data_IF_060213555560
#
_entry.id   IF_060213555560
#
_cell.length_a   1.000
_cell.length_b   1.000
_cell.length_c   1.000
_cell.angle_alpha   90.00
_cell.angle_beta   90.00
_cell.angle_gamma   90.00
#
_symmetry.space_group_name_H-M   'P 1'
#
loop_
_entity.id
_entity.type
_entity.pdbx_description
1 polymer ?
#
# COMPACT_ATOMS: atom_id res chain seq x y z
N UNK A 1 -67.20 -44.83 -4.07
CA UNK A 1 -65.69 -43.66 -4.85
C UNK A 1 -64.96 -43.01 -3.99
N UNK A 2 -63.45 -43.67 -3.75
CA UNK A 2 -62.40 -43.31 -2.93
C UNK A 2 -61.02 -42.53 -3.62
N UNK A 3 -61.17 -40.93 -3.35
CA UNK A 3 -60.15 -40.43 -3.66
C UNK A 3 -58.64 -40.74 -2.91
N UNK A 4 -57.63 -40.88 -3.71
CA UNK A 4 -56.49 -41.28 -2.55
C UNK A 4 -55.82 -39.69 -3.21
N UNK A 5 -55.42 -38.45 -1.93
CA UNK A 5 -54.65 -37.49 -2.36
C UNK A 5 -53.10 -38.39 -2.18
N UNK A 6 -52.52 -38.27 -2.93
CA UNK A 6 -51.11 -38.34 -3.16
C UNK A 6 -50.34 -36.75 -2.65
N UNK A 7 -49.62 -37.00 -1.87
CA UNK A 7 -49.11 -36.09 -1.21
C UNK A 7 -47.56 -35.89 -2.20
N UNK A 8 -46.99 -34.78 -2.82
CA UNK A 8 -46.02 -34.62 -3.77
C UNK A 8 -44.92 -33.97 -2.42
N UNK A 9 -43.61 -34.64 -1.86
CA UNK A 9 -43.06 -33.92 -1.41
C UNK A 9 -42.02 -33.22 -2.24
N UNK A 10 -41.97 -32.11 -2.31
CA UNK A 10 -41.54 -31.27 -3.30
C UNK A 10 -40.16 -30.88 -2.18
N UNK A 11 -38.90 -32.44 -2.46
CA UNK A 11 -37.39 -31.92 -1.94
C UNK A 11 -37.13 -30.38 -2.51
N UNK A 12 -37.38 -29.50 -1.78
CA UNK A 12 -36.12 -27.44 -2.27
C UNK A 12 -34.91 -28.56 -1.99
N UNK A 13 -33.79 -28.58 -2.43
CA UNK A 13 -32.78 -28.92 -2.72
C UNK A 13 -31.81 -28.02 -2.31
N UNK A 14 -31.92 -27.31 -1.13
CA UNK A 14 -31.33 -25.94 -1.07
C UNK A 14 -29.62 -26.02 -1.09
N UNK A 15 -28.84 -25.60 -2.29
CA UNK A 15 -28.02 -25.84 -2.69
C UNK A 15 -26.88 -24.58 -1.72
N UNK A 16 -26.40 -24.98 -0.72
CA UNK A 16 -25.97 -23.80 0.20
C UNK A 16 -24.35 -23.21 -0.99
N UNK A 17 -24.15 -22.31 -1.68
CA UNK A 17 -23.40 -21.93 -2.40
C UNK A 17 -22.63 -21.39 -1.26
N UNK A 18 -21.51 -21.85 -0.61
CA UNK A 18 -20.99 -21.50 -0.12
C UNK A 18 -19.95 -20.37 -0.57
N UNK A 19 -19.98 -19.00 -0.88
CA UNK A 19 -19.12 -18.11 -1.36
C UNK A 19 -18.25 -17.84 -0.37
N UNK A 20 -16.82 -18.68 -1.13
CA UNK A 20 -15.48 -18.95 -0.85
C UNK A 20 -15.63 -17.28 -1.62
N UNK A 21 -15.33 -16.22 -0.12
CA UNK A 21 -14.95 -14.93 0.21
C UNK A 21 -13.16 -14.85 -0.08
N UNK A 22 -12.90 -14.91 -1.40
CA UNK A 22 -11.15 -15.08 -1.75
C UNK A 22 -10.72 -13.42 -1.40
N UNK A 23 -9.47 -13.37 -0.94
CA UNK A 23 -9.12 -11.96 -0.29
C UNK A 23 -8.86 -11.23 -1.55
N UNK A 24 -9.38 -10.07 -1.24
CA UNK A 24 -9.55 -9.03 -2.63
C UNK A 24 -8.40 -8.56 -3.17
N UNK A 25 -7.43 -8.29 -2.08
CA UNK A 25 -5.94 -7.99 -2.54
C UNK A 25 -5.23 -9.24 -2.14
N UNK A 26 -4.31 -9.95 -3.14
CA UNK A 26 -3.82 -11.49 -3.08
C UNK A 26 -1.99 -10.78 -2.38
N UNK A 27 -1.24 -10.80 -0.96
CA UNK A 27 -0.63 -10.80 -0.46
C UNK A 27 0.26 -11.98 -0.56
N UNK A 28 1.65 -12.20 -1.25
CA UNK A 28 2.49 -13.29 -2.11
C UNK A 28 3.45 -13.13 -0.69
N UNK A 29 4.13 -13.36 0.32
CA UNK A 29 5.23 -13.16 0.48
C UNK A 29 6.45 -13.68 0.00
N UNK A 30 7.40 -12.80 -0.01
CA UNK A 30 8.83 -12.78 -0.77
C UNK A 30 10.15 -12.53 -0.17
N UNK A 31 10.65 -13.76 0.30
CA UNK A 31 11.87 -13.37 1.02
C UNK A 31 13.03 -12.52 0.09
N UNK A 32 12.96 -12.77 -1.03
CA UNK A 32 14.18 -12.26 -1.59
C UNK A 32 14.22 -11.14 -2.22
N UNK A 33 14.93 -10.11 -1.73
CA UNK A 33 14.84 -8.72 -1.69
C UNK A 33 14.82 -8.20 -3.71
N UNK A 34 16.46 -8.96 -4.53
CA UNK A 34 16.36 -8.80 -5.59
C UNK A 34 15.17 -8.82 -6.31
N UNK A 35 14.45 -9.87 -6.19
CA UNK A 35 13.42 -10.15 -7.03
C UNK A 35 12.14 -8.99 -6.64
N UNK A 36 11.92 -8.19 -5.55
CA UNK A 36 11.35 -7.29 -5.06
C UNK A 36 11.92 -5.96 -6.06
N UNK A 37 13.12 -5.77 -5.77
CA UNK A 37 13.34 -4.77 -6.01
C UNK A 37 13.19 -5.04 -8.17
N UNK A 38 13.38 -6.30 -8.92
CA UNK A 38 13.66 -6.15 -10.24
C UNK A 38 12.16 -6.02 -10.22
N UNK A 39 11.47 -6.25 -9.57
CA UNK A 39 9.21 -6.17 -9.83
C UNK A 39 9.23 -4.54 -10.27
N UNK A 40 9.97 -4.12 -9.21
CA UNK A 40 9.40 -2.82 -9.58
C UNK A 40 10.17 -2.08 -10.29
N UNK A 41 11.42 -1.88 -11.15
CA UNK A 41 11.70 -1.42 -12.39
C UNK A 41 11.49 -2.37 -13.78
N UNK A 42 10.54 -3.42 -13.74
CA UNK A 42 9.92 -4.27 -14.97
C UNK A 42 11.47 -4.71 -15.08
N UNK A 43 11.20 -6.21 -16.06
CA UNK A 43 12.37 -6.83 -17.17
C UNK A 43 13.51 -5.66 -18.06
N UNK A 44 14.79 -5.89 -17.87
CA UNK A 44 15.48 -5.80 -18.49
C UNK A 44 16.33 -4.08 -17.96
N UNK A 45 15.74 -3.71 -17.09
CA UNK A 45 16.30 -2.61 -16.32
C UNK A 45 17.75 -3.44 -15.68
N UNK A 46 18.74 -3.27 -15.53
CA UNK A 46 19.61 -3.92 -14.46
C UNK A 46 19.79 -3.30 -13.47
N UNK A 47 20.18 -4.04 -12.16
CA UNK A 47 19.98 -3.21 -10.96
C UNK A 47 21.08 -4.00 -10.19
N UNK A 48 21.82 -3.48 -9.14
CA UNK A 48 22.57 -3.76 -8.33
C UNK A 48 22.80 -3.31 -7.05
N UNK A 49 23.52 -3.64 -6.02
CA UNK A 49 23.43 -3.40 -4.56
C UNK A 49 22.07 -3.27 -3.94
N UNK A 50 21.26 -4.47 -4.07
CA UNK A 50 20.12 -4.56 -3.40
C UNK A 50 20.45 -4.38 -2.12
N UNK A 51 19.41 -3.80 -1.43
CA UNK A 51 19.54 -4.07 0.42
C UNK A 51 17.77 -3.46 0.94
N UNK A 52 17.96 -4.12 2.06
CA UNK A 52 16.25 -4.26 2.39
C UNK A 52 16.50 -3.92 4.16
N UNK A 53 16.25 -2.80 4.87
CA UNK A 53 16.11 -2.47 5.94
C UNK A 53 14.52 -2.70 6.60
N UNK A 54 15.02 -3.38 7.54
CA UNK A 54 12.99 -3.71 8.30
C UNK A 54 12.98 -5.54 8.13
N UNK A 55 11.65 -5.74 9.11
CA UNK A 55 11.32 -7.12 8.65
C UNK A 55 10.77 -7.56 7.58
N UNK A 56 11.27 -8.94 7.63
CA UNK A 56 10.72 -9.49 5.94
C UNK A 56 9.73 -9.79 6.02
N UNK A 57 8.57 -9.56 6.88
CA UNK A 57 7.01 -9.46 6.76
C UNK A 57 6.40 -8.35 6.22
N UNK A 58 7.27 -6.84 6.44
CA UNK A 58 7.00 -5.69 6.01
C UNK A 58 6.73 -5.50 4.44
N UNK A 59 7.54 -6.63 3.32
CA UNK A 59 7.45 -6.63 1.95
C UNK A 59 7.16 -7.71 1.25
N UNK A 60 6.49 -7.64 0.64
CA UNK A 60 5.77 -8.66 -0.40
C UNK A 60 5.39 -8.31 -1.94
N UNK A 61 5.07 -9.18 -2.35
CA UNK A 61 4.29 -8.86 -3.59
C UNK A 61 2.46 -8.78 -3.68
N UNK A 62 2.01 -7.86 -4.24
CA UNK A 62 0.57 -7.77 -4.49
C UNK A 62 0.22 -8.67 -5.58
N UNK A 63 -1.14 -8.81 -5.70
CA UNK A 63 -1.92 -8.88 -6.93
C UNK A 63 -3.25 -8.41 -6.48
N UNK A 64 -3.56 -7.59 -7.29
CA UNK A 64 -5.45 -7.05 -7.24
C UNK A 64 -6.21 -7.45 -8.41
N UNK A 65 -6.58 -8.52 -8.07
CA UNK A 65 -7.54 -9.99 -8.83
C UNK A 65 -8.92 -9.32 -9.38
N UNK A 66 -8.29 -8.97 -11.06
CA UNK A 66 -9.87 -8.31 -11.61
C UNK A 66 -10.08 -7.08 -11.27
N UNK A 67 -9.26 -6.44 -10.23
CA UNK A 67 -10.20 -5.02 -10.46
C UNK A 67 -10.83 -5.17 -8.86
N UNK A 68 -10.41 -6.06 -7.96
CA UNK A 68 -11.79 -6.23 -7.31
C UNK A 68 -11.13 -5.39 -5.93
N UNK A 69 -10.40 -4.53 -5.83
CA UNK A 69 -10.11 -3.29 -4.65
C UNK A 69 -10.47 -2.00 -5.71
N UNK A 70 -10.19 -0.87 -5.26
CA UNK A 70 -10.33 0.35 -5.84
C UNK A 70 -8.82 0.90 -5.67
N UNK A 71 -7.97 0.24 -5.87
CA UNK A 71 -6.33 0.94 -5.48
C UNK A 71 -6.05 1.02 -6.77
N UNK A 72 -6.40 0.49 -7.92
CA UNK A 72 -6.20 1.13 -9.29
C UNK A 72 -4.98 0.63 -9.57
N UNK A 73 -3.86 0.06 -9.51
CA UNK A 73 -2.95 -1.22 -9.35
C UNK A 73 -3.21 -2.71 -10.02
N UNK A 74 -2.83 -2.96 -10.87
CA UNK A 74 -3.45 -4.26 -11.35
C UNK A 74 -2.38 -5.32 -10.11
N UNK A 75 -0.93 -5.14 -10.01
CA UNK A 75 -0.08 -5.99 -9.28
C UNK A 75 1.27 -5.24 -9.24
N UNK A 76 2.10 -5.26 -8.28
CA UNK A 76 3.83 -4.46 -7.99
C UNK A 76 3.72 -5.20 -6.88
N UNK A 77 4.31 -4.53 -5.92
CA UNK A 77 5.42 -4.97 -4.44
C UNK A 77 4.44 -3.97 -3.40
N UNK A 78 4.29 -4.84 -2.20
CA UNK A 78 4.05 -3.81 -1.04
C UNK A 78 4.97 -3.70 -0.02
N UNK A 79 5.25 -2.60 0.37
CA UNK A 79 6.24 -1.94 1.02
C UNK A 79 4.89 -1.18 2.65
N UNK A 80 5.58 -2.11 3.88
CA UNK A 80 4.39 -1.57 4.76
C UNK A 80 5.32 -1.34 6.56
N UNK A 81 4.73 -0.24 7.39
CA UNK A 81 5.62 -0.33 8.55
C UNK A 81 5.29 -1.52 8.98
N UNK A 82 3.67 -1.71 8.97
CA UNK A 82 3.34 -2.91 9.44
C UNK A 82 3.71 -4.41 8.90
N UNK A 83 2.58 -5.46 8.83
CA UNK A 83 2.56 -6.74 8.37
C UNK A 83 1.88 -6.75 6.68
N UNK A 84 2.43 -7.10 6.06
CA UNK A 84 2.46 -6.92 4.47
C UNK A 84 1.06 -7.93 4.16
N UNK A 85 1.25 -9.33 5.12
CA UNK A 85 0.18 -10.50 5.07
C UNK A 85 -0.24 -11.19 6.12
N UNK A 86 -1.61 -11.15 5.97
CA UNK A 86 -2.20 -11.64 7.42
C UNK A 86 -1.37 -13.10 7.63
N UNK A 87 -1.23 -12.94 8.89
CA UNK A 87 -0.54 -14.93 9.68
C UNK A 87 -1.53 -14.72 11.16
N UNK A 88 -2.24 -15.72 10.98
CA UNK A 88 -3.14 -16.19 12.29
C UNK A 88 -4.06 -14.95 12.63
N UNK A 89 -3.88 -14.76 13.43
CA UNK A 89 -4.63 -13.86 13.81
C UNK A 89 -3.89 -12.38 14.19
N UNK A 90 -2.71 -12.14 13.54
CA UNK A 90 -1.93 -10.42 13.23
C UNK A 90 -2.78 -10.45 11.99
N UNK A 91 -3.12 -9.58 11.53
CA UNK A 91 -3.89 -8.88 10.22
C UNK A 91 -2.41 -8.15 9.43
N UNK A 92 -2.87 -8.37 8.40
CA UNK A 92 -1.83 -7.27 7.42
C UNK A 92 -2.23 -6.85 6.22
N UNK A 93 -2.16 -6.48 5.55
CA UNK A 93 -2.86 -5.14 4.22
C UNK A 93 -3.69 -5.77 4.03
N UNK A 94 -3.51 -7.11 3.43
CA UNK A 94 -4.55 -8.20 2.62
C UNK A 94 -5.93 -8.34 3.32
N UNK A 95 -5.70 -7.74 5.05
CA UNK A 95 -6.76 -8.38 5.54
C UNK A 95 -7.22 -9.72 5.83
N UNK A 96 -8.32 -10.42 6.50
CA UNK A 96 -8.29 -11.85 6.33
C UNK A 96 -9.66 -11.59 5.78
N UNK A 97 -10.31 -11.54 4.25
CA UNK A 97 -11.57 -10.99 3.27
C UNK A 97 -12.46 -11.04 4.14
N UNK A 98 -12.97 -10.67 5.52
CA UNK A 98 -14.48 -10.76 6.34
C UNK A 98 -14.66 -9.87 7.04
N UNK A 99 -13.29 -8.90 7.64
CA UNK A 99 -14.26 -7.67 8.47
C UNK A 99 -14.22 -6.56 7.52
N UNK A 100 -15.02 -5.45 8.02
CA UNK A 100 -14.93 -4.35 7.11
C UNK A 100 -13.69 -3.68 8.00
N UNK A 101 -12.70 -3.20 7.04
CA UNK A 101 -11.43 -2.71 7.25
C UNK A 101 -10.89 -1.68 8.47
N UNK A 102 -11.87 -0.77 8.73
CA UNK A 102 -12.23 -0.24 9.93
C UNK A 102 -12.22 -0.70 11.01
N UNK A 103 -12.35 -2.39 11.55
CA UNK A 103 -12.30 -3.19 12.48
C UNK A 103 -11.49 -4.16 12.70
N UNK A 104 -10.29 -4.10 11.93
CA UNK A 104 -8.83 -4.62 12.39
C UNK A 104 -8.06 -3.86 11.81
N UNK A 105 -6.73 -3.89 12.40
CA UNK A 105 -5.57 -3.21 11.95
C UNK A 105 -4.55 -4.04 11.72
N UNK A 106 -3.77 -2.98 10.74
CA UNK A 106 -2.17 -4.47 10.29
C UNK A 106 -1.10 -3.41 11.22
N UNK A 107 -1.83 -2.66 11.86
CA UNK A 107 -0.48 -2.19 13.34
C UNK A 107 0.37 -3.29 13.93
N UNK A 108 1.29 -3.93 13.28
CA UNK A 108 2.10 -4.47 14.27
C UNK A 108 3.42 -4.46 15.05
N UNK A 109 3.45 -3.46 15.45
CA UNK A 109 5.04 -2.97 15.81
C UNK A 109 5.99 -3.57 15.99
N UNK A 110 6.82 -3.17 15.12
CA UNK A 110 8.39 -4.09 15.18
C UNK A 110 9.27 -3.54 16.25
N UNK A 111 8.86 -2.41 16.76
CA UNK A 111 10.06 -1.50 17.79
C UNK A 111 11.38 -1.40 16.43
N UNK A 112 11.10 -0.72 14.97
CA UNK A 112 12.70 -1.07 14.56
C UNK A 112 12.43 0.83 14.65
N UNK A 113 13.66 1.36 14.46
CA UNK A 113 13.84 3.23 14.25
C UNK A 113 13.12 3.95 12.42
N UNK A 114 12.64 4.93 13.25
CA UNK A 114 12.21 5.70 11.83
C UNK A 114 13.95 5.69 10.78
N UNK A 115 13.36 6.38 9.73
CA UNK A 115 13.90 6.72 8.75
C UNK A 115 14.59 8.36 8.73
N UNK A 116 16.07 8.41 8.85
CA UNK A 116 16.11 10.12 8.79
C UNK A 116 15.84 10.53 7.61
N UNK A 117 15.67 10.00 6.37
CA UNK A 117 15.59 10.77 5.44
C UNK A 117 14.18 10.91 4.98
N UNK A 118 13.67 10.38 5.44
CA UNK A 118 11.76 10.18 5.43
C UNK A 118 11.45 11.72 6.26
N UNK A 119 12.12 11.65 7.39
CA UNK A 119 11.86 12.59 8.22
C UNK A 119 12.58 13.85 7.82
N UNK A 120 13.35 14.30 7.12
CA UNK A 120 13.75 15.36 6.63
C UNK A 120 12.79 15.64 5.66
N UNK A 121 12.42 14.50 4.99
CA UNK A 121 11.62 15.35 3.71
C UNK A 121 10.32 15.74 4.27
N UNK A 122 10.00 15.20 5.23
CA UNK A 122 8.40 15.53 5.40
C UNK A 122 8.61 16.39 6.77
N UNK A 123 9.52 17.27 7.23
CA UNK A 123 10.01 18.37 8.13
C UNK A 123 9.48 17.03 9.53
N UNK A 124 9.76 15.83 9.84
CA UNK A 124 9.69 16.10 11.53
C UNK A 124 10.77 15.47 11.93
N UNK A 125 10.76 15.38 13.13
CA UNK A 125 12.17 14.42 14.07
C UNK A 125 12.32 13.28 13.53
N UNK A 126 12.95 12.22 13.38
CA UNK A 126 13.09 11.06 12.95
C UNK A 126 12.83 10.39 14.50
N UNK A 127 12.97 11.33 15.41
CA UNK A 127 11.83 9.87 16.99
C UNK A 127 10.55 10.11 17.28
N UNK A 128 9.68 10.48 16.17
CA UNK A 128 8.83 10.86 15.84
C UNK A 128 8.38 9.26 14.52
N UNK A 129 8.73 8.90 13.84
CA UNK A 129 8.82 7.38 12.67
C UNK A 129 9.54 6.54 13.51
N UNK A 130 8.90 5.40 13.36
CA UNK A 130 8.92 3.68 14.00
C UNK A 130 8.87 3.09 12.53
N UNK A 131 9.38 1.86 13.01
CA UNK A 131 9.23 0.94 11.61
C UNK A 131 9.35 0.98 10.50
N UNK A 132 10.54 1.75 9.93
CA UNK A 132 10.64 2.23 8.70
C UNK A 132 10.99 0.68 7.98
N UNK A 133 10.65 0.93 6.72
CA UNK A 133 10.82 0.14 5.68
C UNK A 133 10.86 0.28 4.53
N UNK A 134 12.54 0.00 4.39
CA UNK A 134 13.56 0.50 3.02
C UNK A 134 14.12 -0.51 2.02
N UNK A 135 13.55 -0.23 0.66
CA UNK A 135 13.94 -1.02 -0.26
C UNK A 135 15.20 -0.11 -0.81
N UNK A 136 16.44 -0.39 -1.22
CA UNK A 136 17.07 0.34 -1.78
C UNK A 136 17.89 -0.49 -3.13
N UNK A 137 18.36 0.11 -3.99
CA UNK A 137 18.95 -0.30 -5.15
C UNK A 137 19.62 0.49 -6.33
N UNK A 138 20.71 0.43 -6.81
CA UNK A 138 20.91 0.97 -7.88
C UNK A 138 20.71 0.40 -9.42
N UNK A 139 20.07 1.28 -10.04
CA UNK A 139 19.92 0.72 -11.36
C UNK A 139 20.68 1.58 -13.00
N UNK A 140 20.44 0.89 -13.44
CA UNK A 140 21.56 1.20 -15.09
C UNK A 140 19.69 1.60 -15.69
N UNK A 141 19.45 3.13 -15.89
CA UNK A 141 18.49 3.80 -17.03
C UNK A 141 18.85 3.35 -18.20
N UNK A 142 17.72 2.33 -18.96
CA UNK A 142 17.70 2.80 -20.36
C UNK A 142 17.05 3.95 -21.19
N UNK A 143 16.77 4.51 -20.63
CA UNK A 143 15.69 5.86 -21.62
C UNK A 143 16.23 7.09 -20.29
N UNK A 144 16.12 8.25 -20.82
CA UNK A 144 16.11 9.48 -19.97
C UNK A 144 15.39 9.77 -19.04
N UNK A 145 14.68 8.69 -18.62
CA UNK A 145 13.34 8.83 -17.39
C UNK A 145 13.02 7.73 -16.44
N UNK A 146 12.55 8.05 -15.10
CA UNK A 146 12.32 6.98 -14.83
C UNK A 146 10.96 6.89 -14.00
N UNK A 147 10.61 6.50 -14.09
CA UNK A 147 8.59 6.48 -13.77
C UNK A 147 8.01 5.22 -13.09
N UNK A 148 7.53 5.54 -11.77
CA UNK A 148 6.84 4.74 -10.71
C UNK A 148 4.83 5.15 -10.54
N UNK A 149 4.24 4.25 -10.91
CA UNK A 149 2.87 4.02 -9.98
C UNK A 149 2.90 3.78 -9.10
N UNK A 150 2.49 4.26 -7.94
CA UNK A 150 2.11 3.72 -6.54
C UNK A 150 0.92 4.42 -5.74
N UNK A 151 0.72 3.55 -4.79
CA UNK A 151 -0.74 4.03 -3.59
C UNK A 151 0.12 4.38 -2.76
N UNK A 152 -0.61 5.37 -1.98
CA UNK A 152 -0.18 5.29 -0.43
C UNK A 152 -1.30 5.23 0.20
N UNK A 153 -1.23 4.54 1.32
CA UNK A 153 -2.67 3.68 2.37
C UNK A 153 -2.01 3.60 3.09
N UNK A 154 -3.26 4.08 4.32
CA UNK A 154 -2.83 3.88 6.22
C UNK A 154 -3.74 3.65 6.69
N UNK A 155 -3.84 2.84 7.98
CA UNK A 155 -5.28 2.93 8.75
C UNK A 155 -5.54 3.91 9.51
N UNK A 156 -4.54 5.13 9.63
CA UNK A 156 -4.80 6.30 10.11
C UNK A 156 -5.34 7.15 9.97
N UNK A 157 -6.60 6.92 8.63
CA UNK A 157 -7.35 7.69 7.59
C UNK A 157 -8.40 7.73 8.14
N UNK A 158 -8.95 7.74 9.32
CA UNK A 158 -9.81 8.24 10.34
C UNK A 158 -9.90 9.73 11.08
N UNK A 159 -11.11 10.21 10.88
CA UNK A 159 -11.19 11.89 11.35
C UNK A 159 -10.54 12.26 12.94
N UNK A 160 -10.34 10.92 13.52
CA UNK A 160 -9.66 11.44 14.81
C UNK A 160 -7.88 11.25 14.99
N UNK A 161 -7.58 10.77 13.55
CA UNK A 161 -5.75 10.57 13.82
C UNK A 161 -5.41 11.68 12.14
N UNK A 162 -6.68 11.77 11.53
CA UNK A 162 -5.48 12.29 10.29
C UNK A 162 -4.43 13.12 10.18
N UNK A 163 -5.21 14.42 11.29
CA UNK A 163 -4.11 15.23 12.06
C UNK A 163 -3.15 15.15 13.22
N UNK A 164 -2.83 14.08 13.82
CA UNK A 164 -2.64 13.49 14.90
C UNK A 164 -1.27 13.04 14.36
N UNK A 165 -1.64 11.75 13.54
CA UNK A 165 -0.38 10.90 13.51
C UNK A 165 -0.23 11.15 11.88
N UNK A 166 1.59 11.43 11.32
CA UNK A 166 1.93 11.28 10.04
C UNK A 166 2.86 10.28 9.38
N UNK A 167 1.46 9.11 8.81
CA UNK A 167 2.30 8.14 7.99
C UNK A 167 2.32 9.02 6.76
N UNK A 168 4.05 8.09 6.58
CA UNK A 168 4.44 8.93 4.96
C UNK A 168 5.28 8.26 4.18
N UNK A 169 5.70 8.23 2.84
CA UNK A 169 6.18 7.28 2.28
C UNK A 169 7.04 8.66 1.29
N UNK A 170 8.23 7.93 0.92
CA UNK A 170 8.81 8.99 -0.35
C UNK A 170 9.71 7.89 -1.29
N UNK A 171 10.05 8.26 -2.38
CA UNK A 171 10.87 7.87 -3.85
C UNK A 171 12.31 8.37 -3.52
N UNK A 172 13.19 8.13 -2.70
CA UNK A 172 14.23 8.99 -3.11
C UNK A 172 15.13 8.65 -4.31
N UNK A 173 15.74 9.09 -5.12
CA UNK A 173 16.50 9.15 -5.98
C UNK A 173 17.75 9.94 -6.22
N UNK A 174 19.08 9.37 -6.70
CA UNK A 174 19.83 9.66 -6.62
C UNK A 174 20.65 9.48 -7.54
N UNK A 175 22.10 10.89 -8.25
CA UNK A 175 22.43 9.99 -9.60
C UNK A 175 23.18 11.12 -10.57
N UNK A 176 24.03 11.06 -11.65
CA UNK A 176 24.54 11.83 -12.80
C UNK A 176 23.19 12.94 -12.83
N UNK A 177 23.60 13.75 -12.69
CA UNK A 177 22.39 14.92 -13.03
C UNK A 177 21.40 15.04 -11.75
N UNK A 178 21.39 14.81 -11.26
CA UNK A 178 20.44 15.04 -9.77
C UNK A 178 21.24 15.62 -8.68
N UNK A 179 20.56 16.57 -8.19
CA UNK A 179 21.42 16.99 -7.06
C UNK A 179 21.29 16.71 -6.10
N UNK A 180 21.93 16.13 -5.17
CA UNK A 180 21.90 15.31 -3.74
C UNK A 180 20.72 13.99 -3.55
N UNK A 181 19.86 13.48 -2.68
CA UNK A 181 19.10 13.04 -2.39
C UNK A 181 18.04 13.77 -2.24
N UNK A 182 16.68 13.59 -3.49
CA UNK A 182 15.75 13.89 -4.26
C UNK A 182 14.55 12.79 -3.60
N UNK A 183 13.39 13.58 -3.15
CA UNK A 183 12.20 12.56 -2.94
C UNK A 183 11.60 12.94 -4.30
N UNK A 184 10.74 11.97 -4.76
CA UNK A 184 9.99 12.17 -6.10
C UNK A 184 8.74 11.88 -6.04
N UNK A 185 8.36 11.07 -4.73
CA UNK A 185 7.03 11.35 -4.40
C UNK A 185 5.91 12.25 -3.45
N UNK A 186 5.84 12.80 -5.15
CA UNK A 186 5.20 14.25 -4.49
C UNK A 186 3.85 14.88 -4.94
N UNK A 187 2.84 15.70 -4.42
CA UNK A 187 1.39 15.62 -5.12
C UNK A 187 1.71 15.93 -6.01
N UNK A 188 1.09 15.74 -7.30
CA UNK A 188 1.11 16.11 -8.41
C UNK A 188 1.60 17.97 -8.63
N UNK A 189 2.60 18.59 -9.20
CA UNK A 189 2.18 19.63 -9.54
C UNK A 189 2.73 20.49 -8.32
N UNK A 190 3.22 19.87 -7.43
CA UNK A 190 4.18 20.68 -6.27
C UNK A 190 5.50 19.89 -5.61
N UNK A 191 5.62 20.70 -4.76
CA UNK A 191 6.97 20.01 -3.57
C UNK A 191 6.45 19.62 -2.56
N UNK A 192 5.31 19.07 -2.39
CA UNK A 192 4.73 18.44 -1.13
C UNK A 192 4.85 16.97 -1.37
N UNK A 193 5.76 16.74 -0.53
CA UNK A 193 5.91 14.74 -0.09
C UNK A 193 4.30 14.44 0.35
N UNK A 194 3.98 13.10 -0.35
CA UNK A 194 2.84 12.44 0.17
C UNK A 194 2.48 11.57 1.47
N UNK A 195 1.50 12.06 2.26
CA UNK A 195 1.92 11.47 3.96
C UNK A 195 0.39 11.94 4.36
N UNK A 196 -0.25 11.35 4.99
CA UNK A 196 -1.24 11.61 5.56
C UNK A 196 -2.13 13.02 5.95
N UNK A 197 -1.01 14.09 6.55
CA UNK A 197 -1.35 15.20 6.53
C UNK A 197 -1.21 15.94 5.74
N UNK A 198 -0.73 15.31 4.43
CA UNK A 198 -1.07 16.20 3.29
C UNK A 198 -2.44 15.68 1.84
N UNK A 199 -2.39 14.58 2.18
CA UNK A 199 -3.57 14.19 1.52
C UNK A 199 -4.71 13.57 2.27
N UNK A 200 -5.24 13.83 2.35
CA UNK A 200 -6.73 13.24 3.16
C UNK A 200 -8.11 14.03 3.31
N UNK A 201 -8.83 13.72 4.12
CA UNK A 201 -10.35 13.90 4.07
C UNK A 201 -11.01 14.92 4.75
N UNK A 202 -10.49 15.73 5.43
CA UNK A 202 -11.09 16.44 6.77
C UNK A 202 -10.65 17.44 6.34
N UNK A 203 -11.85 18.27 5.97
CA UNK A 203 -12.20 19.85 5.68
C UNK A 203 -11.88 20.71 6.99
N UNK A 204 -10.94 21.30 6.47
CA UNK A 204 -11.02 22.97 7.85
C UNK A 204 -10.00 22.05 9.06
N UNK A 205 -9.86 20.68 8.62
CA UNK A 205 -8.59 20.39 10.12
C UNK A 205 -7.72 21.27 9.78
N UNK A 206 -6.62 20.78 10.84
CA UNK A 206 -5.10 21.52 10.93
C UNK A 206 -3.90 21.58 10.18
N UNK A 207 -4.57 20.51 9.62
CA UNK A 207 -3.65 19.56 8.52
C UNK A 207 -3.91 20.27 6.49
N UNK A 208 -3.05 20.50 5.76
CA UNK A 208 -3.74 20.06 4.43
C UNK A 208 -4.20 18.94 4.05
N UNK A 209 -5.71 19.17 3.04
CA UNK A 209 -6.54 17.98 2.52
C UNK A 209 -6.00 17.38 1.68
N UNK A 210 -5.66 18.47 0.09
CA UNK A 210 -5.54 17.88 -1.47
C UNK A 210 -6.30 16.47 -1.10
N UNK A 211 -7.71 16.68 -1.10
CA UNK A 211 -8.82 15.69 -0.94
C UNK A 211 -9.27 15.08 -2.37
N UNK A 212 -8.74 15.71 -3.65
CA UNK A 212 -8.99 15.56 -5.01
C UNK A 212 -8.17 13.63 -5.15
N UNK A 213 -7.14 14.23 -4.54
CA UNK A 213 -5.99 12.54 -4.46
C UNK A 213 -6.23 11.54 -3.18
N UNK A 214 -7.42 11.52 -2.16
CA UNK A 214 -7.71 10.54 -1.32
C UNK A 214 -8.99 9.69 -1.82
N UNK A 215 -9.05 8.37 -2.12
CA UNK A 215 -9.95 7.64 -1.59
C UNK A 215 -10.27 6.68 -0.18
N UNK A 216 -11.31 6.95 0.57
CA UNK A 216 -11.97 6.44 1.13
C UNK A 216 -12.23 4.94 1.42
N UNK A 217 -11.72 4.23 2.14
CA UNK A 217 -11.95 2.75 2.38
C UNK A 217 -12.51 2.50 3.60
N UNK A 218 -13.13 3.17 4.59
CA UNK A 218 -12.86 2.68 6.10
C UNK A 218 -14.55 1.77 6.06
N UNK A 219 -15.04 2.09 4.99
CA UNK A 219 -16.32 0.72 4.94
C UNK A 219 -16.48 -0.20 3.89
N UNK A 220 -15.33 -0.39 3.39
CA UNK A 220 -15.53 -1.53 2.45
C UNK A 220 -14.11 -2.48 2.58
N UNK A 221 -14.52 -3.96 2.09
CA UNK A 221 -13.24 -4.86 2.80
C UNK A 221 -12.34 -5.41 1.89
N UNK A 222 -12.23 -3.72 0.93
CA UNK A 222 -11.08 -4.62 -0.01
C UNK A 222 -9.65 -4.46 0.75
N UNK A 223 -9.12 -4.00 1.70
CA UNK A 223 -7.91 -4.12 2.66
C UNK A 223 -8.05 -3.72 3.63
N UNK A 224 -6.68 -3.96 4.66
CA UNK A 224 -7.04 -3.03 5.83
C UNK A 224 -6.60 -1.34 6.15
N UNK A 225 -6.27 -1.05 5.50
CA UNK A 225 -5.78 0.59 5.46
C UNK A 225 -7.52 1.14 5.05
N UNK A 226 -7.40 2.23 6.42
CA UNK A 226 -8.87 3.26 6.35
C UNK A 226 -9.22 4.16 5.09
N UNK A 227 -7.73 4.51 4.27
CA UNK A 227 -7.78 4.94 3.12
C UNK A 227 -6.41 5.20 2.25
N UNK A 228 -6.50 5.51 1.24
CA UNK A 228 -5.30 5.94 0.02
C UNK A 228 -5.47 6.54 -0.90
N UNK A 229 -4.81 7.12 -1.27
CA UNK A 229 -4.40 7.75 -2.61
C UNK A 229 -5.03 7.42 -3.97
N UNK A 230 -5.54 8.30 -4.79
CA UNK A 230 -5.27 7.78 -6.00
C UNK A 230 -4.40 7.23 -6.38
N UNK A 231 -3.74 6.57 -7.45
CA UNK A 231 -2.81 6.53 -8.24
C UNK A 231 -2.22 7.24 -8.43
N UNK A 232 -1.11 7.29 -8.06
CA UNK A 232 0.03 9.20 -7.78
C UNK A 232 1.29 8.33 -8.87
N UNK A 233 1.92 9.32 -9.86
CA UNK A 233 3.00 8.87 -10.57
C UNK A 233 4.04 9.29 -9.90
N UNK A 234 5.36 8.97 -9.72
CA UNK A 234 6.57 9.63 -8.67
C UNK A 234 7.34 9.35 -10.33
N UNK A 235 7.87 10.18 -10.86
CA UNK A 235 8.66 10.95 -11.59
C UNK A 235 10.20 11.48 -11.89
N UNK A 236 11.58 11.03 -12.78
CA UNK A 236 12.37 11.85 -12.56
C UNK A 236 12.86 12.02 -13.97
N UNK A 237 13.79 12.51 -14.41
CA UNK A 237 14.85 12.65 -15.36
C UNK A 237 16.01 12.05 -15.35
N UNK A 238 16.69 11.20 -15.71
CA UNK A 238 18.23 10.64 -15.80
C UNK A 238 18.42 10.32 -16.98
N UNK A 239 20.21 10.16 -16.54
CA UNK A 239 20.92 10.18 -17.74
C UNK A 239 21.21 8.99 -17.91
N UNK A 240 20.98 8.70 -19.10
CA UNK A 240 20.83 7.08 -19.64
C UNK A 240 22.70 6.63 -19.50
N UNK A 241 22.78 5.71 -19.60
CA UNK A 241 24.30 4.92 -19.27
C UNK A 241 24.50 4.60 -21.39
#
# INVERSE_FOLDING_TARGET
MRFRLHQLFLFILFSFFSYISEAQLIITPHPNVQALAQRLVGDGVTISNVSFTGNSQMASFFLNRAGRTNIGIDSGIVLTSGRAKTVGAQFGVDGNGTAPASSVDADNGWNLPGDPDLANAIGQPVTELEDACILEFDFVPLGDSVRFNYVFSSEEYTPSFVCDFNDAFAFFISGPGIMGLKNIALIPNTSIPVSIFNVNNVPGGTCPNNISYYKDNQTNTFFTHDGHTVVLTAREQVQPC
#
